data_IF_514899663440
#
_entry.id   IF_514899663440
#
_cell.length_a   1.000
_cell.length_b   1.000
_cell.length_c   1.000
_cell.angle_alpha   90.00
_cell.angle_beta   90.00
_cell.angle_gamma   90.00
#
_symmetry.space_group_name_H-M   'P 1'
#
loop_
_entity.id
_entity.type
_entity.pdbx_description
1 polymer ?
#
# COMPACT_ATOMS: atom_id res chain seq x y z
N UNK A 1 -17.12 -1.37 -0.97
CA UNK A 1 -15.67 -2.27 -1.17
C UNK A 1 -14.80 -1.80 0.45
N UNK A 2 -13.87 -1.97 0.22
CA UNK A 2 -12.92 -2.37 1.54
C UNK A 2 -12.48 -0.81 1.22
N UNK A 3 -12.13 0.05 2.16
CA UNK A 3 -11.14 1.09 2.23
C UNK A 3 -9.53 0.15 2.61
N UNK A 4 -8.69 1.25 1.73
CA UNK A 4 -7.55 0.55 1.52
C UNK A 4 -6.92 2.17 2.02
N UNK A 5 -5.57 1.77 2.65
CA UNK A 5 -4.47 2.92 3.59
C UNK A 5 -3.16 2.35 3.25
N UNK A 6 -2.23 3.65 3.02
CA UNK A 6 -0.94 3.21 3.15
C UNK A 6 -0.45 4.46 4.20
N UNK A 7 1.27 3.90 4.91
CA UNK A 7 1.61 4.21 5.71
C UNK A 7 3.24 4.16 5.01
N UNK A 8 3.55 4.84 4.58
CA UNK A 8 5.36 5.20 4.48
C UNK A 8 6.13 5.51 5.38
N UNK A 9 6.95 4.59 5.29
CA UNK A 9 8.10 5.36 6.45
C UNK A 9 9.26 5.18 6.17
N UNK A 10 10.13 6.26 6.25
CA UNK A 10 11.25 6.68 6.01
C UNK A 10 12.56 6.97 7.24
N UNK A 11 13.72 7.33 6.82
CA UNK A 11 14.84 7.95 7.86
C UNK A 11 14.17 9.24 8.58
N UNK A 12 13.31 10.02 7.72
CA UNK A 12 13.12 11.21 8.47
C UNK A 12 11.75 10.93 9.01
N UNK A 13 10.91 9.94 9.38
CA UNK A 13 9.47 10.57 9.89
C UNK A 13 8.62 8.71 9.06
N UNK A 14 7.46 9.27 9.51
CA UNK A 14 6.53 8.81 8.67
C UNK A 14 5.50 9.53 7.97
N UNK A 15 4.41 8.76 6.92
CA UNK A 15 3.61 9.74 6.15
C UNK A 15 2.02 9.63 6.63
N UNK A 16 1.94 9.56 8.00
CA UNK A 16 0.65 9.22 8.66
C UNK A 16 0.02 8.09 7.66
N UNK A 17 -1.45 7.84 7.76
CA UNK A 17 -1.91 6.88 7.67
C UNK A 17 -2.69 7.37 6.25
N UNK A 18 -2.33 7.15 5.11
CA UNK A 18 -3.05 7.59 4.24
C UNK A 18 -3.68 6.96 3.39
N UNK A 19 -5.00 7.12 3.00
CA UNK A 19 -6.07 6.64 2.45
C UNK A 19 -6.33 6.27 0.79
N UNK A 20 -5.78 5.72 0.24
CA UNK A 20 -5.83 5.22 -0.98
C UNK A 20 -7.56 5.13 -1.77
N UNK A 21 -7.25 6.48 -2.03
CA UNK A 21 -8.78 7.02 -3.14
C UNK A 21 -8.94 7.82 -3.97
N UNK A 22 -9.70 7.81 -4.81
CA UNK A 22 -9.84 8.34 -6.73
C UNK A 22 -10.96 8.18 -6.88
N UNK A 23 -11.95 9.56 -7.18
CA UNK A 23 -13.26 9.34 -7.60
C UNK A 23 -13.39 9.10 -8.56
N UNK A 24 -14.64 7.97 -9.17
CA UNK A 24 -14.75 8.03 -10.44
C UNK A 24 -14.82 6.44 -10.84
N UNK A 25 -13.76 5.76 -10.00
CA UNK A 25 -12.56 4.55 -10.13
C UNK A 25 -13.50 3.56 -9.71
N UNK A 26 -13.33 2.32 -10.22
CA UNK A 26 -13.08 1.07 -9.07
C UNK A 26 -11.52 0.91 -9.04
N UNK A 27 -11.13 1.16 -7.77
CA UNK A 27 -10.16 0.38 -7.39
C UNK A 27 -9.63 -0.92 -7.11
N UNK A 28 -8.80 -1.37 -6.76
CA UNK A 28 -8.23 -2.99 -5.75
C UNK A 28 -9.25 -3.89 -6.72
N UNK A 29 -9.09 -4.02 -8.19
CA UNK A 29 -9.80 -4.72 -8.73
C UNK A 29 -8.63 -5.99 -8.81
N UNK A 30 -9.08 -7.06 -9.27
CA UNK A 30 -7.95 -8.54 -9.41
C UNK A 30 -7.28 -7.92 -10.89
N UNK A 31 -6.43 -8.53 -10.69
CA UNK A 31 -5.11 -8.29 -11.75
C UNK A 31 -4.84 -6.66 -12.38
N UNK A 32 -5.28 -5.76 -11.76
CA UNK A 32 -5.32 -4.70 -11.93
C UNK A 32 -4.24 -3.90 -11.03
N UNK A 33 -3.39 -2.76 -11.14
CA UNK A 33 -2.90 -2.15 -11.17
C UNK A 33 -3.01 -0.30 -10.81
N UNK A 34 -3.45 0.21 -9.48
CA UNK A 34 -3.60 1.30 -8.93
C UNK A 34 -2.68 2.18 -8.31
N UNK A 35 -2.63 3.46 -9.21
CA UNK A 35 -1.40 4.29 -9.28
C UNK A 35 -1.49 5.77 -8.44
N UNK A 36 -1.45 6.19 -7.20
CA UNK A 36 -2.11 6.98 -6.79
C UNK A 36 -0.66 8.11 -6.15
N UNK A 37 -1.30 9.27 -6.25
CA UNK A 37 0.01 10.50 -6.04
C UNK A 37 -0.39 10.87 -4.28
N UNK A 38 0.23 10.92 -3.54
CA UNK A 38 0.27 11.54 -2.33
C UNK A 38 1.43 12.35 -2.12
N UNK A 39 0.92 13.49 -1.85
CA UNK A 39 1.85 14.94 -0.80
C UNK A 39 2.34 14.46 0.04
N UNK A 40 4.08 14.69 0.73
CA UNK A 40 3.76 14.19 1.57
C UNK A 40 5.57 15.01 2.01
N UNK A 41 5.77 15.29 2.72
CA UNK A 41 7.31 15.85 3.35
C UNK A 41 8.21 14.64 2.92
N UNK A 42 9.74 15.33 2.71
CA UNK A 42 10.44 14.41 2.18
C UNK A 42 11.11 12.82 3.40
N UNK A 43 10.56 12.01 2.93
CA UNK A 43 10.90 10.65 3.98
C UNK A 43 12.19 10.08 3.98
N UNK A 44 13.42 10.66 3.32
CA UNK A 44 14.62 10.25 2.98
C UNK A 44 14.72 8.67 2.62
N UNK A 45 15.35 7.88 2.96
CA UNK A 45 15.94 6.92 2.80
C UNK A 45 13.96 5.68 3.29
N UNK A 46 13.61 5.48 2.23
CA UNK A 46 12.15 4.54 2.63
C UNK A 46 12.62 3.39 3.29
N UNK A 47 12.06 2.83 4.92
CA UNK A 47 12.54 1.56 5.13
C UNK A 47 11.06 0.81 5.22
N UNK A 48 10.24 0.84 5.43
CA UNK A 48 8.91 0.04 5.02
C UNK A 48 7.98 0.84 4.74
N UNK A 49 7.03 -0.40 4.01
CA UNK A 49 5.32 0.51 4.03
C UNK A 49 4.28 -0.51 4.31
N UNK A 50 3.44 -0.13 5.34
CA UNK A 50 1.93 -0.58 5.87
C UNK A 50 1.31 -0.34 5.01
N UNK A 51 0.91 -1.48 4.19
CA UNK A 51 -0.59 -1.27 3.71
C UNK A 51 -1.77 -2.11 4.24
N UNK A 52 -3.04 -1.39 4.49
CA UNK A 52 -4.12 -2.67 5.47
C UNK A 52 -5.32 -2.06 4.75
N UNK A 53 -6.39 -2.71 5.27
CA UNK A 53 -7.66 -2.53 4.56
C UNK A 53 -8.81 -2.70 6.29
N UNK A 54 -10.03 -1.91 5.99
CA UNK A 54 -10.57 -1.95 6.81
C UNK A 54 -11.48 -3.22 6.83
N UNK A 55 -11.52 -3.97 6.05
CA UNK A 55 -12.59 -5.35 5.89
C UNK A 55 -13.95 -4.53 6.00
N UNK A 56 -13.98 -4.11 5.19
CA UNK A 56 -15.63 -3.42 4.94
C UNK A 56 -16.60 -4.07 3.40
N UNK A 57 -17.86 -3.92 3.82
CA UNK A 57 -18.22 -4.52 2.60
C UNK A 57 -18.31 -6.46 2.37
N UNK A 58 -18.68 -6.38 1.43
CA UNK A 58 -18.61 -8.50 0.99
C UNK A 58 -17.39 -8.43 0.11
N UNK A 59 -17.08 -9.80 0.59
CA UNK A 59 -15.70 -10.34 -0.08
C UNK A 59 -14.27 -9.20 -0.10
N UNK A 60 -13.75 -9.00 0.89
CA UNK A 60 -12.79 -7.88 1.03
C UNK A 60 -11.53 -8.74 1.09
N UNK A 61 -11.23 -9.63 0.57
CA UNK A 61 -10.13 -10.24 0.31
C UNK A 61 -9.32 -9.58 -0.52
N UNK A 62 -8.09 -9.44 -0.57
CA UNK A 62 -7.04 -9.09 -1.80
C UNK A 62 -5.84 -9.46 -1.73
N UNK A 63 -5.40 -10.16 -2.64
CA UNK A 63 -4.03 -10.53 -2.98
C UNK A 63 -2.94 -9.00 -3.43
N UNK A 64 -2.17 -9.51 -2.42
CA UNK A 64 -1.17 -7.46 -3.12
C UNK A 64 0.20 -8.53 -3.23
N UNK A 65 0.16 -8.20 -4.59
CA UNK A 65 1.49 -8.59 -5.60
C UNK A 65 2.63 -8.20 -4.70
N UNK A 66 2.75 -6.67 -4.79
CA UNK A 66 3.94 -5.57 -4.59
C UNK A 66 3.80 -4.16 -4.78
N UNK A 67 4.40 -3.61 -4.04
CA UNK A 67 4.04 -2.13 -3.52
C UNK A 67 5.11 -1.55 -4.40
N UNK A 68 4.75 -0.11 -5.06
CA UNK A 68 6.10 0.32 -6.10
C UNK A 68 5.97 1.82 -5.60
N UNK A 69 6.76 2.50 -4.66
CA UNK A 69 6.62 4.12 -4.30
C UNK A 69 7.85 4.32 -5.08
N UNK A 70 7.58 5.49 -5.62
CA UNK A 70 8.47 6.53 -6.95
C UNK A 70 8.35 7.83 -6.12
N UNK A 71 9.79 8.64 -5.76
CA UNK A 71 9.47 9.86 -5.32
C UNK A 71 9.84 10.78 -6.53
N UNK A 72 8.60 11.35 -6.79
CA UNK A 72 8.34 12.37 -7.87
C UNK A 72 9.47 13.61 -8.01
N UNK A 73 10.30 13.80 -7.24
CA UNK A 73 11.32 15.14 -6.86
C UNK A 73 12.88 14.67 -7.89
N UNK A 74 13.42 13.24 -7.76
CA UNK A 74 14.17 12.54 -8.17
C UNK A 74 13.81 11.39 -9.27
N UNK A 75 12.97 10.82 -9.25
CA UNK A 75 12.50 9.91 -10.03
C UNK A 75 13.13 8.63 -9.70
N UNK A 76 13.83 8.09 -8.31
CA UNK A 76 13.57 7.00 -7.09
C UNK A 76 12.77 6.17 -7.26
N UNK A 77 12.62 4.95 -7.26
CA UNK A 77 11.30 4.09 -7.10
C UNK A 77 12.21 3.01 -6.31
N UNK A 78 11.51 3.09 -5.16
CA UNK A 78 11.77 1.78 -4.05
C UNK A 78 10.65 0.85 -4.76
N UNK A 79 11.21 -0.45 -4.39
CA UNK A 79 9.86 -1.89 -4.77
C UNK A 79 9.75 -2.69 -3.09
N UNK A 80 8.58 -2.74 -2.80
CA UNK A 80 8.46 -3.75 -1.55
C UNK A 80 7.37 -4.93 -2.24
N UNK A 81 8.17 -5.88 -2.22
CA UNK A 81 7.12 -7.01 -2.53
C UNK A 81 6.38 -7.94 -1.28
N UNK A 82 5.43 -8.31 -1.45
CA UNK A 82 4.17 -8.66 -0.55
C UNK A 82 3.85 -10.31 -1.19
N UNK A 83 3.37 -10.85 -2.55
CA UNK A 83 2.42 -11.82 -2.68
C UNK A 83 2.25 -12.33 -2.04
N UNK A 84 0.93 -11.70 -0.54
CA UNK A 84 0.17 -12.77 0.22
C UNK A 84 -1.34 -11.63 0.19
N UNK A 85 -2.19 -12.60 0.55
CA UNK A 85 -3.63 -12.09 0.81
C UNK A 85 -3.78 -11.35 2.25
N UNK A 86 -4.03 -10.18 2.00
CA UNK A 86 -4.90 -9.72 2.62
C UNK A 86 -6.07 -9.61 3.01
N UNK A 87 -6.67 -10.64 4.16
CA UNK A 87 -8.07 -11.59 3.90
C UNK A 87 -7.89 -11.72 5.22
N UNK A 88 -9.64 -11.70 6.25
CA UNK A 88 -9.58 -13.10 7.45
C UNK A 88 -9.67 -14.42 7.08
N UNK A 89 -9.95 -14.77 5.88
CA UNK A 89 -10.13 -16.03 5.80
C UNK A 89 -9.60 -16.49 4.91
N UNK A 90 -8.03 -16.04 4.77
CA UNK A 90 -7.19 -17.17 3.58
C UNK A 90 -5.75 -16.54 4.26
N UNK A 91 -4.76 -17.26 3.66
CA UNK A 91 -3.38 -16.78 4.20
C UNK A 91 -3.49 -17.04 5.76
N UNK A 92 -2.87 -16.08 6.62
CA UNK A 92 -2.55 -15.63 7.66
C UNK A 92 -4.00 -14.84 8.43
N UNK A 93 -5.14 -14.79 7.96
CA UNK A 93 -5.85 -14.06 8.28
C UNK A 93 -5.71 -12.49 9.14
N UNK A 94 -4.83 -11.97 8.06
CA UNK A 94 -4.34 -10.86 8.47
C UNK A 94 -4.88 -9.59 7.26
N UNK A 95 -5.46 -8.71 7.74
CA UNK A 95 -5.47 -7.57 6.90
C UNK A 95 -4.75 -6.52 6.43
N UNK A 96 -3.41 -7.07 7.26
CA UNK A 96 -2.79 -5.94 7.04
C UNK A 96 -0.94 -6.38 6.54
N UNK A 97 -0.34 -5.68 6.22
CA UNK A 97 1.27 -6.08 5.49
C UNK A 97 2.03 -4.93 5.75
N UNK A 98 3.05 -5.37 6.19
CA UNK A 98 4.28 -4.32 6.71
C UNK A 98 5.26 -4.84 5.83
N UNK A 99 5.58 -4.68 4.67
CA UNK A 99 6.88 -4.66 4.02
C UNK A 99 7.94 -3.87 3.77
N UNK A 100 9.24 -4.75 3.61
CA UNK A 100 10.45 -3.99 3.82
C UNK A 100 11.16 -3.95 2.07
N UNK A 101 11.95 -2.41 1.72
CA UNK A 101 12.11 -2.59 0.52
C UNK A 101 13.05 -3.77 0.47
N UNK A 102 13.34 -4.44 -1.02
CA UNK A 102 13.95 -5.12 -1.93
C UNK A 102 14.93 -4.43 -2.35
N UNK A 103 16.42 -4.66 -1.91
CA UNK A 103 17.17 -4.17 -2.91
C UNK A 103 18.33 -5.21 -3.45
#
# INVERSE_FOLDING_TARGET
MPMFFITIYGSNGDSGCRQLQQKFRNLFERGRTDRFLLEMLDMGELQKVRVEHDNSGLSAGWLLDRVEVTNTANGVTTIFLCGKWLDTKRADREIARVLYPKY
#
